data_IF_152171398454
#
_entry.id   IF_152171398454
#
_cell.length_a   1.000
_cell.length_b   1.000
_cell.length_c   1.000
_cell.angle_alpha   90.00
_cell.angle_beta   90.00
_cell.angle_gamma   90.00
#
_symmetry.space_group_name_H-M   'P 1'
#
loop_
_entity.id
_entity.type
_entity.pdbx_description
1 polymer ?
#
# COMPACT_ATOMS: atom_id res chain seq x y z
N UNK A 1 8.19 8.65 11.38
CA UNK A 1 7.49 6.90 10.62
C UNK A 1 8.00 7.52 9.28
N UNK A 2 8.42 6.48 8.91
CA UNK A 2 9.49 5.60 7.43
C UNK A 2 8.29 4.79 7.05
N UNK A 3 8.49 4.57 5.76
CA UNK A 3 7.61 3.69 4.97
C UNK A 3 8.53 2.84 3.79
N UNK A 4 8.79 1.77 3.43
CA UNK A 4 9.64 1.50 2.36
C UNK A 4 9.14 0.24 1.53
N UNK A 5 9.42 0.49 0.85
CA UNK A 5 8.15 -0.53 -0.30
C UNK A 5 9.18 -1.70 -0.85
N UNK A 6 9.70 -2.81 -0.24
CA UNK A 6 10.89 -3.49 -0.72
C UNK A 6 10.43 -4.53 -2.34
N UNK A 7 9.02 -4.94 -2.05
CA UNK A 7 8.19 -5.44 -3.12
C UNK A 7 7.07 -5.30 -3.37
N UNK A 8 6.24 -4.76 -4.60
CA UNK A 8 5.42 -4.82 -5.24
C UNK A 8 4.56 -5.35 -6.15
N UNK A 9 3.60 -6.14 -6.42
CA UNK A 9 3.31 -6.05 -7.68
C UNK A 9 2.90 -7.92 -7.51
N UNK A 10 2.51 -8.66 -8.84
CA UNK A 10 2.36 -9.85 -8.97
C UNK A 10 3.49 -10.75 -8.64
N UNK A 11 4.60 -10.17 -8.38
CA UNK A 11 6.49 -10.64 -8.40
C UNK A 11 6.64 -10.50 -6.99
N UNK A 12 5.50 -10.69 -6.18
CA UNK A 12 6.10 -10.43 -5.02
C UNK A 12 5.61 -9.29 -3.91
N UNK A 13 4.68 -8.73 -2.98
CA UNK A 13 4.57 -7.61 -2.53
C UNK A 13 4.86 -7.88 -0.76
N UNK A 14 5.90 -6.79 -0.21
CA UNK A 14 6.82 -6.67 0.98
C UNK A 14 6.93 -5.16 1.02
N UNK A 15 6.40 -4.82 2.60
CA UNK A 15 6.81 -3.06 2.88
C UNK A 15 6.68 -3.32 3.69
N UNK A 16 7.64 -2.56 4.31
CA UNK A 16 7.87 -2.12 5.67
C UNK A 16 7.45 -0.39 6.55
N UNK A 17 6.75 -0.34 7.49
CA UNK A 17 6.81 0.78 8.74
C UNK A 17 7.66 0.34 9.50
N UNK A 18 8.40 1.51 9.83
CA UNK A 18 8.95 1.91 10.89
C UNK A 18 8.29 3.05 11.49
N UNK A 19 8.22 2.94 12.82
CA UNK A 19 7.68 4.20 13.90
C UNK A 19 8.58 4.57 13.94
N UNK A 20 8.36 6.32 14.48
CA UNK A 20 8.94 7.33 15.69
C UNK A 20 10.40 6.43 16.72
N UNK A 21 9.71 5.29 17.18
CA UNK A 21 10.20 4.58 18.68
C UNK A 21 11.27 3.82 17.53
N UNK A 22 11.49 3.05 16.52
CA UNK A 22 12.10 1.83 15.72
C UNK A 22 11.12 0.77 15.38
N UNK A 23 9.89 0.88 16.48
CA UNK A 23 9.08 -0.10 16.28
C UNK A 23 8.58 -0.46 14.73
N UNK A 24 9.02 -1.57 14.11
CA UNK A 24 8.87 -2.08 12.71
C UNK A 24 7.77 -3.19 12.59
N UNK A 25 6.74 -2.79 11.83
CA UNK A 25 5.83 -3.29 11.01
C UNK A 25 5.56 -3.91 9.40
N UNK A 26 5.90 -4.62 9.32
CA UNK A 26 5.86 -5.20 7.43
C UNK A 26 4.32 -5.92 7.02
N UNK A 27 4.11 -5.40 6.27
CA UNK A 27 2.88 -5.92 5.47
C UNK A 27 3.21 -7.07 4.41
N UNK A 28 2.57 -7.88 4.09
CA UNK A 28 2.60 -8.79 3.45
C UNK A 28 4.28 -9.07 3.35
N UNK A 29 4.32 -10.63 2.97
CA UNK A 29 5.58 -11.32 2.37
C UNK A 29 5.32 -12.34 1.87
N UNK A 30 5.21 -11.93 0.45
CA UNK A 30 4.76 -12.65 -0.65
C UNK A 30 6.23 -13.31 -1.07
N UNK A 31 6.06 -14.38 -2.44
CA UNK A 31 6.78 -14.85 -2.91
C UNK A 31 8.29 -13.86 -3.36
N UNK A 32 8.96 -14.48 -3.12
CA UNK A 32 10.58 -13.81 -3.52
C UNK A 32 11.13 -12.71 -2.72
N UNK A 33 9.82 -12.34 -1.26
CA UNK A 33 10.50 -11.18 -0.59
C UNK A 33 11.78 -11.57 0.15
N UNK A 34 11.72 -12.85 0.83
CA UNK A 34 12.80 -12.98 1.65
C UNK A 34 14.42 -12.60 0.93
N UNK A 35 14.42 -13.22 -0.38
CA UNK A 35 15.54 -12.76 -1.12
C UNK A 35 15.75 -11.21 -0.86
N UNK A 36 14.73 -10.25 -1.63
CA UNK A 36 14.49 -9.11 -1.30
C UNK A 36 14.67 -8.18 -0.61
N UNK A 37 14.32 -9.00 1.12
CA UNK A 37 15.00 -8.37 2.28
C UNK A 37 16.18 -8.63 2.69
N UNK A 38 16.54 -9.89 2.78
CA UNK A 38 18.18 -9.87 2.55
C UNK A 38 19.36 -8.96 1.40
N UNK A 39 18.74 -9.00 0.47
CA UNK A 39 19.45 -8.11 -0.64
C UNK A 39 19.34 -6.41 0.13
N UNK A 40 18.18 -6.09 0.40
CA UNK A 40 17.91 -4.63 1.23
C UNK A 40 18.92 -4.51 2.35
N UNK A 41 19.19 -5.67 3.12
CA UNK A 41 20.43 -5.80 4.03
C UNK A 41 18.96 -5.61 5.35
N UNK A 42 17.83 -5.92 5.05
CA UNK A 42 17.05 -6.39 6.01
C UNK A 42 17.10 -7.22 7.08
N UNK A 43 17.35 -7.08 8.43
CA UNK A 43 17.10 -8.66 9.44
C UNK A 43 15.65 -8.66 9.43
N UNK A 44 15.47 -9.95 9.56
CA UNK A 44 13.71 -10.04 9.81
C UNK A 44 13.62 -10.47 11.44
N UNK A 45 14.29 -10.73 11.69
CA UNK A 45 14.51 -10.73 13.63
C UNK A 45 14.71 -9.34 14.05
N UNK A 46 14.33 -8.39 13.31
CA UNK A 46 13.91 -6.72 13.78
C UNK A 46 12.98 -6.50 13.65
N UNK A 47 12.22 -6.99 13.13
CA UNK A 47 10.69 -6.84 12.49
C UNK A 47 9.84 -6.83 14.28
N UNK A 48 9.00 -6.36 14.68
CA UNK A 48 8.24 -6.72 15.25
C UNK A 48 6.85 -7.07 14.94
N UNK A 49 6.47 -7.34 14.07
CA UNK A 49 5.10 -7.66 13.63
C UNK A 49 4.85 -7.80 11.73
N UNK A 50 4.54 -8.85 11.42
CA UNK A 50 4.52 -9.12 9.64
C UNK A 50 2.38 -9.59 10.17
N UNK A 51 2.00 -8.54 9.46
CA UNK A 51 0.17 -8.25 8.73
C UNK A 51 0.53 -8.93 7.22
N UNK A 52 -0.62 -9.89 7.35
CA UNK A 52 -1.10 -10.71 5.93
C UNK A 52 -2.40 -10.13 5.59
N UNK A 53 -2.16 -9.35 4.47
CA UNK A 53 -3.93 -8.63 3.73
C UNK A 53 -4.48 -9.89 3.48
N UNK A 54 -3.90 -10.55 2.42
CA UNK A 54 -4.72 -12.37 2.24
C UNK A 54 -3.49 -13.15 1.45
N UNK A 55 -4.55 -14.75 0.92
CA UNK A 55 -3.74 -15.77 0.84
C UNK A 55 -3.17 -16.30 -0.68
N UNK A 56 -3.23 -15.31 -1.51
CA UNK A 56 -2.52 -14.89 -2.68
C UNK A 56 -0.69 -14.98 -2.62
N UNK A 57 -0.01 -16.38 -3.46
CA UNK A 57 1.35 -16.06 -3.53
C UNK A 57 2.11 -15.40 -3.18
N UNK A 58 1.58 -14.26 -4.38
CA UNK A 58 2.78 -12.87 -4.05
C UNK A 58 2.14 -12.12 -2.99
N UNK A 59 1.52 -12.32 -1.87
CA UNK A 59 1.43 -11.73 -0.40
C UNK A 59 1.65 -12.76 0.72
N UNK A 60 1.39 -13.85 0.37
CA UNK A 60 2.03 -14.61 1.95
C UNK A 60 3.06 -15.95 1.14
N UNK A 61 3.62 -16.16 0.02
CA UNK A 61 4.52 -17.40 -0.87
C UNK A 61 5.81 -17.46 0.39
N UNK A 62 6.58 -16.67 0.87
CA UNK A 62 7.45 -17.07 2.36
C UNK A 62 7.22 -16.59 3.14
N UNK A 63 6.07 -16.69 3.34
CA UNK A 63 5.53 -16.31 5.26
C UNK A 63 6.03 -17.74 5.97
N UNK A 64 6.54 -18.75 5.32
CA UNK A 64 6.82 -19.96 5.96
C UNK A 64 8.46 -20.08 6.33
N UNK A 65 9.10 -18.91 6.07
CA UNK A 65 10.41 -18.69 5.99
C UNK A 65 10.99 -17.69 7.28
N UNK A 66 9.91 -17.19 7.63
CA UNK A 66 9.52 -16.79 8.78
C UNK A 66 9.97 -17.06 9.77
N UNK A 67 11.27 -16.40 10.51
CA UNK A 67 10.94 -17.26 12.16
C UNK A 67 10.09 -17.09 13.25
N UNK A 68 9.13 -17.98 13.43
CA UNK A 68 8.42 -18.15 14.47
C UNK A 68 8.03 -16.98 15.80
N UNK A 69 9.04 -16.09 15.76
CA UNK A 69 9.46 -15.45 17.37
C UNK A 69 9.19 -13.93 16.08
N UNK A 70 7.66 -13.27 16.39
CA UNK A 70 7.66 -12.05 15.92
C UNK A 70 6.66 -11.60 17.71
N UNK A 71 7.09 -11.13 18.94
CA UNK A 71 6.64 -11.21 20.03
C UNK A 71 5.61 -9.88 19.71
N UNK A 72 4.05 -9.92 19.93
CA UNK A 72 3.47 -8.22 19.99
C UNK A 72 3.82 -7.75 21.00
N UNK A 73 4.58 -6.33 20.40
CA UNK A 73 4.69 -5.34 20.80
C UNK A 73 3.21 -4.32 21.86
N UNK A 74 3.09 -3.95 23.00
CA UNK A 74 2.14 -3.24 23.71
C UNK A 74 1.57 -2.23 23.55
N UNK A 75 3.24 -1.64 22.47
CA UNK A 75 2.36 -0.63 21.96
C UNK A 75 1.56 0.28 21.15
N UNK A 76 1.40 -1.31 20.12
CA UNK A 76 0.07 -1.42 19.01
C UNK A 76 -0.63 -1.59 19.17
N UNK A 77 -1.68 -0.98 18.48
CA UNK A 77 -3.05 -1.25 18.38
C UNK A 77 -3.32 -1.74 16.73
N UNK A 78 -3.93 -2.76 16.68
CA UNK A 78 -3.91 -3.09 15.13
C UNK A 78 -5.44 -3.25 15.10
N UNK A 79 -5.88 -2.99 13.75
CA UNK A 79 -7.13 -2.86 13.59
C UNK A 79 -7.23 -3.57 12.21
N UNK A 80 -8.00 -4.71 11.79
CA UNK A 80 -8.66 -5.03 10.57
C UNK A 80 -9.84 -4.50 9.85
N UNK A 81 -10.13 -4.50 8.64
CA UNK A 81 -11.01 -4.00 7.77
C UNK A 81 -11.12 -4.70 6.75
N UNK A 82 -12.46 -5.67 6.68
CA UNK A 82 -12.71 -6.21 5.21
C UNK A 82 -13.08 -5.59 3.64
N UNK A 83 -12.01 -5.75 2.66
CA UNK A 83 -11.89 -5.43 1.64
C UNK A 83 -12.30 -6.58 0.71
N UNK A 84 -13.16 -5.58 -0.52
CA UNK A 84 -13.92 -6.44 -2.02
C UNK A 84 -12.54 -6.90 -2.38
N UNK A 85 -11.97 -8.47 -2.53
CA UNK A 85 -11.15 -9.23 -3.56
C UNK A 85 -12.08 -10.29 -3.80
N UNK A 86 -11.62 -10.74 -5.04
CA UNK A 86 -11.58 -12.51 -5.60
C UNK A 86 -11.42 -13.42 -4.75
N UNK A 87 -10.62 -12.98 -3.12
CA UNK A 87 -11.02 -14.17 -2.58
C UNK A 87 -10.67 -13.52 -0.63
N UNK A 88 -11.20 -13.63 -0.15
CA UNK A 88 -10.65 -13.09 1.61
C UNK A 88 -9.59 -12.22 1.57
N UNK A 89 -10.10 -10.97 1.70
CA UNK A 89 -9.03 -9.90 1.93
C UNK A 89 -9.21 -8.97 2.73
N UNK A 90 -8.12 -8.19 3.76
CA UNK A 90 -8.08 -7.27 5.09
C UNK A 90 -7.41 -6.57 4.30
N UNK A 91 -7.82 -5.21 5.01
CA UNK A 91 -6.65 -4.22 4.97
C UNK A 91 -6.22 -3.63 6.50
N UNK A 92 -5.07 -2.93 7.38
CA UNK A 92 -5.17 -2.62 8.47
C UNK A 92 -5.21 -1.19 8.88
N UNK A 93 -5.29 -1.26 10.49
CA UNK A 93 -4.94 0.07 10.64
C UNK A 93 -3.74 -0.32 11.97
N UNK A 94 -2.60 -0.23 11.83
CA UNK A 94 -1.80 0.14 12.64
C UNK A 94 -1.83 1.85 14.03
N UNK A 95 -1.66 1.54 15.14
CA UNK A 95 -1.47 2.50 15.70
C UNK A 95 -0.44 2.65 16.69
N UNK A 96 0.55 3.22 16.73
CA UNK A 96 1.53 3.48 17.88
C UNK A 96 1.14 4.00 18.83
N UNK A 97 0.50 3.85 19.71
CA UNK A 97 0.07 4.46 20.79
C UNK A 97 0.84 5.70 21.54
N UNK A 98 2.26 5.36 21.55
CA UNK A 98 3.38 5.78 22.49
C UNK A 98 3.92 7.09 21.83
N UNK A 99 4.06 6.90 20.33
CA UNK A 99 4.45 7.72 19.32
C UNK A 99 3.81 8.51 18.70
N UNK A 100 2.74 8.53 19.05
CA UNK A 100 1.12 8.79 18.09
C UNK A 100 0.87 8.91 16.69
N UNK A 101 1.05 8.09 16.35
CA UNK A 101 1.61 7.36 15.03
C UNK A 101 0.69 6.39 14.24
N UNK A 102 -0.15 6.65 13.50
CA UNK A 102 -1.33 5.65 12.80
C UNK A 102 -0.89 5.75 11.39
N UNK A 103 -1.03 4.53 11.02
CA UNK A 103 -0.32 3.53 9.61
C UNK A 103 -1.75 2.77 9.15
N UNK A 104 -2.29 3.44 8.04
CA UNK A 104 -3.16 2.59 7.21
C UNK A 104 -2.74 1.78 5.85
N UNK A 105 -3.09 0.38 5.91
CA UNK A 105 -2.26 -0.36 4.40
C UNK A 105 -4.06 -0.99 4.26
N UNK A 106 -3.91 -0.35 2.90
CA UNK A 106 -4.91 -1.00 1.87
C UNK A 106 -4.56 -1.87 0.72
N UNK A 107 -4.81 -2.74 0.27
CA UNK A 107 -4.21 -2.80 -0.64
C UNK A 107 -4.99 -4.29 -1.37
N UNK A 108 -5.25 -4.46 -2.78
CA UNK A 108 -5.56 -5.87 -3.32
C UNK A 108 -6.84 -5.41 -3.19
N UNK A 109 -7.81 -4.71 -3.45
CA UNK A 109 -9.12 -4.17 -3.42
C UNK A 109 -9.94 -3.64 -4.95
N UNK A 110 -11.44 -3.86 -4.65
CA UNK A 110 -12.13 -2.80 -5.75
C UNK A 110 -12.71 -1.89 -5.27
N UNK A 111 -13.02 -2.24 -4.25
CA UNK A 111 -14.03 -1.27 -3.11
C UNK A 111 -13.82 -1.31 -1.73
N UNK A 112 -14.11 -0.71 -0.86
CA UNK A 112 -14.43 -0.84 0.08
C UNK A 112 -16.40 -1.18 1.02
N UNK A 113 -16.79 -2.14 1.68
CA UNK A 113 -17.94 -2.64 1.84
C UNK A 113 -18.12 -1.47 3.08
N UNK A 114 -19.06 -1.09 3.15
CA UNK A 114 -19.67 -0.04 3.83
C UNK A 114 -19.66 0.37 5.29
N UNK A 115 -19.56 -0.85 6.27
CA UNK A 115 -19.04 -1.34 7.22
C UNK A 115 -17.71 -0.72 8.11
N UNK A 116 -17.00 -1.33 6.90
CA UNK A 116 -15.30 -1.37 6.65
C UNK A 116 -14.85 0.40 6.24
N UNK A 117 -15.49 0.45 5.48
CA UNK A 117 -15.69 2.13 5.27
C UNK A 117 -16.21 3.03 6.37
N UNK A 118 -16.97 2.98 7.00
CA UNK A 118 -17.56 3.86 7.91
C UNK A 118 -16.49 3.69 9.40
N UNK A 119 -16.32 2.49 9.72
CA UNK A 119 -15.25 1.94 10.63
C UNK A 119 -13.93 2.60 10.50
N UNK A 120 -13.02 2.79 8.98
CA UNK A 120 -11.93 3.62 8.77
C UNK A 120 -12.37 5.17 8.61
N UNK A 121 -13.51 5.61 8.29
CA UNK A 121 -13.99 6.89 8.60
C UNK A 121 -13.81 7.42 10.18
N UNK A 122 -14.60 6.89 10.69
CA UNK A 122 -14.83 6.94 12.52
C UNK A 122 -13.26 6.78 13.11
N UNK A 123 -12.88 5.92 12.63
CA UNK A 123 -10.88 5.70 13.32
C UNK A 123 -10.26 7.13 12.93
N UNK A 124 -10.20 7.28 11.39
CA UNK A 124 -9.38 8.32 11.14
C UNK A 124 -9.80 10.11 11.46
N UNK A 125 -10.95 9.93 11.73
CA UNK A 125 -11.36 11.33 12.83
C UNK A 125 -11.16 11.21 14.22
N UNK A 126 -11.14 9.93 14.76
CA UNK A 126 -10.65 10.41 16.37
C UNK A 126 -9.32 10.05 16.14
N UNK A 127 -8.64 9.52 15.37
CA UNK A 127 -7.34 9.92 15.44
C UNK A 127 -6.40 11.41 14.87
N UNK A 128 -7.24 11.87 13.97
CA UNK A 128 -7.32 13.19 13.63
C UNK A 128 -7.12 14.05 14.63
N UNK A 129 -8.19 14.05 15.30
CA UNK A 129 -8.49 14.71 16.11
C UNK A 129 -7.78 14.89 17.32
N UNK A 130 -7.10 13.44 17.84
CA UNK A 130 -6.15 13.39 18.31
C UNK A 130 -5.02 14.08 18.08
N UNK A 131 -4.91 14.56 17.55
CA UNK A 131 -3.43 14.45 16.42
C UNK A 131 -2.21 13.91 16.21
N UNK A 132 -2.98 12.58 15.95
CA UNK A 132 -1.81 11.65 15.31
C UNK A 132 -1.42 11.78 14.03
N UNK A 133 0.00 11.41 13.92
CA UNK A 133 0.12 11.54 12.63
C UNK A 133 -0.24 10.14 11.46
N UNK A 134 -0.61 10.41 10.66
CA UNK A 134 -1.47 9.56 9.85
C UNK A 134 -1.15 9.45 8.35
N UNK A 135 -0.84 8.36 8.11
CA UNK A 135 -0.08 7.74 6.72
C UNK A 135 -1.24 6.66 6.38
N UNK A 136 -1.09 6.55 4.95
CA UNK A 136 -1.96 6.08 4.06
C UNK A 136 -1.45 5.27 3.61
N UNK A 137 -1.24 4.11 3.24
CA UNK A 137 -0.72 3.42 2.01
C UNK A 137 -2.14 2.50 1.34
N UNK A 138 -2.49 2.96 -0.07
CA UNK A 138 -3.58 2.52 -0.66
C UNK A 138 -3.54 1.77 -2.12
N UNK A 139 -3.75 0.98 -2.53
CA UNK A 139 -3.69 0.28 -3.43
C UNK A 139 -4.04 1.46 -4.61
N UNK A 140 -2.79 1.50 -5.74
CA UNK A 140 -3.93 1.94 -7.45
C UNK A 140 -3.22 0.98 -8.52
N UNK A 141 -3.29 0.12 -8.82
CA UNK A 141 -3.42 -0.53 -9.61
C UNK A 141 -3.00 0.01 -11.23
N UNK A 142 -4.10 0.91 -12.00
CA UNK A 142 -4.24 0.88 -13.13
C UNK A 142 -4.79 2.19 -13.40
N UNK A 143 -5.02 2.78 -14.61
CA UNK A 143 -5.68 3.65 -14.95
C UNK A 143 -7.06 3.51 -16.21
N UNK A 144 -8.04 3.98 -15.34
CA UNK A 144 -9.72 3.90 -16.09
C UNK A 144 -9.42 4.14 -17.68
N UNK A 145 -8.98 4.87 -18.16
CA UNK A 145 -9.03 5.14 -19.16
C UNK A 145 -8.06 4.47 -20.34
N UNK A 146 -6.91 3.38 -20.02
CA UNK A 146 -6.69 2.62 -20.64
C UNK A 146 -7.17 1.30 -20.04
N UNK A 147 -7.70 1.43 -18.97
CA UNK A 147 -8.69 -0.02 -19.00
C UNK A 147 -9.74 -0.48 -19.94
N UNK A 148 -10.13 0.91 -20.17
CA UNK A 148 -11.58 1.07 -21.41
C UNK A 148 -10.88 0.28 -22.53
N UNK A 149 -9.77 0.34 -22.76
CA UNK A 149 -9.10 0.10 -23.88
C UNK A 149 -8.54 -1.40 -23.94
N UNK A 150 -8.56 -1.68 -23.13
CA UNK A 150 -8.12 -3.35 -23.28
C UNK A 150 -8.71 -4.41 -23.80
N UNK A 151 -8.02 -5.35 -24.46
CA UNK A 151 -8.89 -6.57 -24.10
C UNK A 151 -9.58 -7.29 -23.54
N UNK A 152 -10.53 -8.79 -23.30
CA UNK A 152 -10.98 -9.19 -22.04
C UNK A 152 -9.76 -9.93 -21.24
N UNK A 153 -9.36 -10.54 -21.66
CA UNK A 153 -7.93 -11.07 -21.11
C UNK A 153 -7.28 -10.38 -20.04
N UNK A 154 -6.68 -9.15 -20.82
CA UNK A 154 -6.07 -8.18 -19.67
C UNK A 154 -6.75 -7.52 -18.58
N UNK A 155 -8.27 -6.88 -19.00
CA UNK A 155 -9.57 -6.86 -17.70
C UNK A 155 -9.48 -7.61 -16.91
N UNK A 156 -9.67 -8.82 -17.06
CA UNK A 156 -10.29 -10.03 -16.44
C UNK A 156 -8.74 -9.66 -15.15
N UNK A 157 -7.66 -9.71 -15.70
CA UNK A 157 -6.44 -9.60 -14.68
C UNK A 157 -6.67 -8.31 -13.63
N UNK A 158 -7.11 -7.38 -14.00
CA UNK A 158 -7.45 -5.48 -13.44
C UNK A 158 -8.98 -5.55 -12.15
N UNK A 159 -9.93 -6.46 -12.78
CA UNK A 159 -11.45 -6.17 -12.73
C UNK A 159 -11.58 -6.10 -10.99
N UNK A 160 -10.65 -6.58 -10.20
CA UNK A 160 -10.48 -6.56 -8.97
C UNK A 160 -9.38 -6.16 -8.16
N UNK A 161 -9.21 -5.13 -8.80
CA UNK A 161 -7.95 -3.99 -8.45
C UNK A 161 -8.71 -2.41 -8.33
N UNK A 162 -8.04 -1.93 -7.72
CA UNK A 162 -8.88 0.01 -7.59
C UNK A 162 -8.17 0.47 -8.94
N UNK A 163 -9.13 1.32 -9.34
CA UNK A 163 -8.47 2.64 -10.33
C UNK A 163 -8.06 3.58 -9.79
N UNK A 164 -7.57 4.64 -10.65
CA UNK A 164 -7.22 5.74 -10.49
C UNK A 164 -8.26 6.65 -10.34
N UNK A 165 -9.77 6.34 -10.65
CA UNK A 165 -11.06 7.06 -10.34
C UNK A 165 -11.43 6.75 -9.57
N UNK A 166 -11.21 5.11 -8.92
CA UNK A 166 -11.84 4.94 -7.42
C UNK A 166 -10.74 5.52 -6.30
N UNK A 167 -9.56 5.30 -6.60
CA UNK A 167 -8.24 5.80 -5.49
C UNK A 167 -8.67 7.17 -5.90
N UNK A 168 -9.01 8.09 -6.17
CA UNK A 168 -9.45 9.52 -5.77
C UNK A 168 -10.63 9.70 -5.42
N UNK A 169 -11.66 8.79 -5.14
CA UNK A 169 -12.71 8.90 -5.02
C UNK A 169 -13.18 8.53 -3.39
N UNK A 170 -12.02 7.72 -2.72
CA UNK A 170 -11.74 7.49 -1.17
C UNK A 170 -10.85 8.21 -0.79
N UNK A 171 -9.40 8.73 -1.80
CA UNK A 171 -8.28 9.28 -1.09
C UNK A 171 -9.49 10.95 -0.92
N UNK A 172 -10.12 11.71 -1.78
CA UNK A 172 -10.92 12.78 -1.29
C UNK A 172 -11.79 12.84 -0.46
N UNK A 173 -12.19 11.56 -0.04
CA UNK A 173 -13.30 11.47 1.22
C UNK A 173 -12.49 11.48 2.46
N UNK A 174 -11.48 10.36 2.17
CA UNK A 174 -10.39 10.72 3.60
C UNK A 174 -9.99 12.12 4.31
N UNK A 175 -9.39 12.88 2.83
CA UNK A 175 -9.00 14.13 3.24
C UNK A 175 -9.68 15.45 3.43
N UNK A 176 -11.30 14.97 3.11
CA UNK A 176 -12.29 15.41 4.22
C UNK A 176 -12.24 15.59 5.74
N UNK A 177 -11.87 14.39 5.66
CA UNK A 177 -11.90 14.13 7.48
C UNK A 177 -10.87 14.42 8.02
N UNK A 178 -9.61 14.02 7.42
CA UNK A 178 -8.26 14.75 7.85
C UNK A 178 -7.66 15.52 7.13
N UNK A 179 -7.50 16.79 7.05
CA UNK A 179 -6.83 17.06 5.37
C UNK A 179 -5.54 17.18 5.57
N UNK A 180 -5.09 16.97 6.68
CA UNK A 180 -3.25 16.55 6.53
C UNK A 180 -2.64 15.35 6.11
N UNK A 181 -3.23 14.08 5.97
CA UNK A 181 -3.21 12.63 5.79
C UNK A 181 -2.44 12.60 4.31
N UNK A 182 -1.60 11.74 4.47
CA UNK A 182 -0.66 11.44 3.76
C UNK A 182 -0.94 10.26 2.67
N UNK A 183 -0.88 10.34 1.30
CA UNK A 183 -1.08 8.92 0.73
C UNK A 183 0.29 8.41 -0.14
N UNK A 184 0.34 7.04 -0.27
CA UNK A 184 1.73 6.83 -0.71
C UNK A 184 0.92 5.41 -1.41
N UNK A 185 0.77 5.45 -2.54
CA UNK A 185 0.72 4.67 -3.71
C UNK A 185 1.47 2.98 -3.87
N UNK A 186 0.53 1.68 -3.58
CA UNK A 186 1.10 0.70 -4.01
C UNK A 186 0.65 -0.01 -4.67
N UNK A 187 0.75 -1.58 -4.66
CA UNK A 187 0.16 -2.45 -5.69
C UNK A 187 0.17 -2.21 -7.02
N UNK A 188 1.04 -1.19 -8.11
CA UNK A 188 1.25 -0.97 -9.41
C UNK A 188 0.87 -2.30 -10.04
N UNK A 189 -0.03 -2.70 -11.12
CA UNK A 189 0.29 -3.98 -11.85
C UNK A 189 1.32 -3.51 -12.52
N UNK A 190 1.91 -4.33 -12.91
CA UNK A 190 2.56 -4.69 -14.35
C UNK A 190 2.13 -4.22 -15.56
N UNK A 191 1.15 -4.71 -15.39
CA UNK A 191 0.24 -4.73 -16.90
C UNK A 191 -0.37 -3.69 -17.26
N UNK A 192 -0.29 -2.39 -16.10
CA UNK A 192 -0.26 -0.96 -15.68
C UNK A 192 1.08 -0.28 -15.26
N UNK A 193 1.71 -1.03 -15.10
CA UNK A 193 2.95 -0.40 -14.78
C UNK A 193 3.82 1.15 -15.78
N UNK A 194 3.47 1.97 -14.88
CA UNK A 194 3.21 3.31 -15.41
C UNK A 194 4.96 3.82 -15.46
N UNK A 195 5.70 3.07 -15.07
CA UNK A 195 7.25 3.33 -14.45
C UNK A 195 7.77 2.60 -15.78
N UNK A 196 7.46 2.13 -16.95
CA UNK A 196 8.05 1.82 -17.90
C UNK A 196 7.59 2.03 -18.98
N UNK A 197 6.39 3.17 -19.27
CA UNK A 197 5.98 3.63 -20.61
C UNK A 197 5.75 1.99 -21.32
N UNK A 198 5.19 1.10 -20.53
CA UNK A 198 4.57 -0.02 -21.43
C UNK A 198 4.68 0.13 -22.64
N UNK A 199 4.63 -0.59 -24.02
CA UNK A 199 4.17 -0.43 -25.32
C UNK A 199 2.99 -1.85 -24.90
N UNK A 200 2.21 -1.92 -23.38
CA UNK A 200 1.58 -3.09 -23.10
C UNK A 200 0.30 -3.39 -23.71
N UNK A 201 -0.34 -1.87 -23.98
CA UNK A 201 -1.63 -1.89 -24.44
C UNK A 201 -2.02 -1.13 -26.13
N UNK A 202 -1.87 -1.90 -26.72
CA UNK A 202 -2.15 -1.48 -28.05
C UNK A 202 -1.35 -0.52 -28.99
N UNK A 203 -0.33 -0.29 -28.16
CA UNK A 203 0.67 0.96 -28.21
C UNK A 203 0.24 2.28 -27.40
N UNK A 204 -0.97 1.97 -26.80
CA UNK A 204 -0.98 3.29 -25.88
C UNK A 204 0.08 2.98 -24.76
N UNK A 205 0.87 4.37 -24.48
CA UNK A 205 1.04 4.38 -23.27
C UNK A 205 0.71 5.58 -22.28
N UNK A 206 0.61 5.05 -21.38
CA UNK A 206 0.21 5.90 -19.96
C UNK A 206 1.07 6.88 -19.44
N UNK A 207 1.68 7.78 -19.73
CA UNK A 207 2.78 8.46 -19.17
C UNK A 207 2.76 7.89 -17.71
N UNK A 208 4.00 7.99 -16.95
CA UNK A 208 4.13 7.98 -15.37
C UNK A 208 4.26 9.56 -14.89
N UNK A 209 4.42 10.30 -15.62
CA UNK A 209 4.18 11.33 -15.74
C UNK A 209 2.59 11.96 -15.29
N UNK A 210 2.25 11.53 -15.79
CA UNK A 210 0.26 11.80 -15.52
C UNK A 210 -0.02 11.46 -14.68
N UNK A 211 -0.20 10.18 -14.37
CA UNK A 211 -0.40 9.80 -12.52
C UNK A 211 0.02 11.10 -11.60
N UNK A 212 1.88 10.65 -11.32
CA UNK A 212 2.01 11.91 -10.56
C UNK A 212 1.62 13.24 -11.08
N UNK A 213 0.88 13.91 -12.10
CA UNK A 213 0.57 15.03 -11.88
C UNK A 213 -1.10 14.41 -11.16
N UNK A 214 -1.40 13.97 -11.80
CA UNK A 214 -2.97 13.65 -10.99
C UNK A 214 -2.92 13.71 -10.11
N UNK A 215 -2.04 12.95 -9.51
CA UNK A 215 -2.03 12.69 -7.56
C UNK A 215 -1.65 14.06 -7.27
N UNK A 216 -0.65 14.98 -7.45
CA UNK A 216 -0.34 15.88 -7.28
C UNK A 216 -1.04 16.84 -7.43
N UNK A 217 -2.15 17.33 -8.53
CA UNK A 217 -2.95 18.19 -8.70
C UNK A 217 -4.37 18.12 -8.10
N UNK A 218 -4.38 16.93 -7.96
CA UNK A 218 -5.55 16.37 -6.95
C UNK A 218 -5.49 16.03 -5.18
N UNK A 219 -4.67 15.88 -5.48
CA UNK A 219 -4.04 15.45 -3.91
C UNK A 219 -3.28 16.58 -2.98
N UNK A 220 -2.11 17.00 -4.00
CA UNK A 220 -1.58 18.13 -3.42
C UNK A 220 -0.07 17.39 -2.66
N UNK A 221 0.06 16.56 -1.80
CA UNK A 221 1.15 15.76 -1.41
C UNK A 221 0.85 14.04 -1.37
N UNK A 222 0.42 13.45 -2.39
CA UNK A 222 0.19 12.04 -2.40
C UNK A 222 1.56 12.05 -3.18
N UNK A 223 2.56 10.95 -2.84
CA UNK A 223 3.49 10.17 -3.45
C UNK A 223 3.05 8.87 -4.20
N UNK A 224 3.98 8.64 -5.24
CA UNK A 224 3.46 7.95 -6.19
C UNK A 224 4.71 6.81 -5.49
N UNK A 225 4.09 5.59 -5.09
CA UNK A 225 5.46 4.12 -4.48
C UNK A 225 5.48 3.58 -6.31
N UNK A 226 6.56 4.16 -6.36
CA UNK A 226 6.58 3.27 -7.59
C UNK A 226 7.21 1.87 -7.62
N UNK A 227 6.39 0.96 -8.09
CA UNK A 227 6.88 -0.56 -8.07
C UNK A 227 7.71 -0.72 -9.47
N UNK A 228 9.17 -1.26 -8.75
CA UNK A 228 9.99 -1.46 -10.49
C UNK A 228 9.91 -3.45 -10.22
N UNK A 229 8.87 -3.75 -11.47
CA UNK A 229 9.04 -5.04 -11.62
C UNK A 229 10.32 -5.23 -12.46
N UNK A 230 11.38 -6.19 -11.87
CA UNK A 230 12.27 -6.12 -12.12
C UNK A 230 13.82 -6.12 -11.44
N UNK A 231 14.41 -6.85 -10.27
CA UNK A 231 15.51 -6.78 -9.69
C UNK A 231 16.47 -6.02 -10.09
N UNK A 232 16.35 -5.23 -9.45
CA UNK A 232 17.87 -4.53 -9.14
C UNK A 232 17.91 -2.95 -8.33
N UNK A 233 16.66 -2.54 -8.47
CA UNK A 233 16.38 -1.15 -7.53
C UNK A 233 15.35 -1.29 -6.55
N UNK A 234 16.37 -1.40 -5.71
CA UNK A 234 15.22 -0.73 -4.12
C UNK A 234 14.87 0.42 -4.35
N UNK A 235 13.80 0.82 -3.91
CA UNK A 235 13.16 2.44 -3.73
C UNK A 235 12.45 2.15 -2.31
N UNK A 236 13.71 2.87 -1.87
CA UNK A 236 14.26 3.40 -0.41
C UNK A 236 12.81 4.57 -0.60
N UNK A 237 11.50 4.57 -0.17
CA UNK A 237 10.88 5.99 -0.03
C UNK A 237 11.21 6.28 1.19
N UNK A 238 11.96 6.96 1.49
CA UNK A 238 12.13 7.60 3.06
C UNK A 238 10.80 8.47 3.13
N UNK A 239 9.97 8.75 3.28
CA UNK A 239 9.33 9.82 4.42
C UNK A 239 9.42 10.33 5.43
N UNK A 240 10.38 11.10 5.41
CA UNK A 240 10.64 11.98 6.43
C UNK A 240 9.11 13.14 6.98
N UNK A 241 8.46 12.44 7.58
CA UNK A 241 7.22 13.87 8.01
C UNK A 241 8.32 14.99 8.95
N UNK A 242 8.27 15.68 7.70
CA UNK A 242 8.81 17.33 8.57
C UNK A 242 7.48 17.68 9.13
N UNK A 243 7.65 17.44 9.97
CA UNK A 243 6.87 18.43 11.00
C UNK A 243 6.39 19.82 10.83
N UNK A 244 5.89 20.30 10.25
CA UNK A 244 5.44 21.62 10.77
C UNK A 244 4.26 22.43 11.33
#
# INVERSE_FOLDING_TARGET
>A
MRYNIIATGSGGNCSLATFSDETKVMFDFGKGCFKKCTDAGLVLNSVDQILISHAHDDHIGDVHIVPHLLEKRANLEIFNFSLTHNIENQGFLVVNVRTGEAFYYLTDFYDIPDDSLATITDTLQHLYKRNYKIMFVMELSYCQHLYEKLDDVHKFGLQHHLSDVDFFKYAKMFKRIAPKINFITTHASQRGDYSQGHKGWNGTVCPPDWVKIQLFNRLGNARFGEAFGFAKTYYYIEHKFKGK
#
